data_IF_926761566437
#
_entry.id   IF_926761566437
#
_cell.length_a   1.000
_cell.length_b   1.000
_cell.length_c   1.000
_cell.angle_alpha   90.00
_cell.angle_beta   90.00
_cell.angle_gamma   90.00
#
_symmetry.space_group_name_H-M   'P 1'
#
loop_
_entity.id
_entity.type
_entity.pdbx_description
1 polymer ?
#
# COMPACT_ATOMS: atom_id res chain seq x y z
N UNK A 1 -42.64 -1.56 48.33
CA UNK A 1 -40.90 -0.98 47.12
C UNK A 1 -41.17 -2.17 46.54
N UNK A 2 -40.38 -1.32 45.60
CA UNK A 2 -40.25 -2.11 44.18
C UNK A 2 -39.39 -3.09 43.51
N UNK A 3 -39.61 -3.92 42.80
CA UNK A 3 -38.96 -4.71 41.57
C UNK A 3 -39.56 -5.03 40.83
N UNK A 4 -40.23 -4.60 39.61
CA UNK A 4 -40.87 -5.43 38.28
C UNK A 4 -39.73 -5.67 37.44
N UNK A 5 -39.68 -6.83 36.93
CA UNK A 5 -39.38 -7.65 35.74
C UNK A 5 -38.75 -6.68 34.33
N UNK A 6 -38.07 -6.97 34.05
CA UNK A 6 -37.70 -7.28 32.50
C UNK A 6 -36.12 -7.53 31.90
N UNK A 7 -36.30 -8.79 31.16
CA UNK A 7 -35.56 -9.40 30.14
C UNK A 7 -35.44 -8.21 29.22
N UNK A 8 -34.22 -7.46 28.60
CA UNK A 8 -33.71 -7.09 27.40
C UNK A 8 -32.79 -7.54 26.56
N UNK A 9 -32.85 -8.53 25.74
CA UNK A 9 -32.76 -9.14 24.72
C UNK A 9 -31.94 -7.50 23.66
N UNK A 10 -30.47 -7.55 23.60
CA UNK A 10 -29.75 -6.30 23.24
C UNK A 10 -29.13 -6.72 21.85
N UNK A 11 -30.04 -7.01 21.04
CA UNK A 11 -29.62 -7.04 19.30
C UNK A 11 -28.62 -6.11 18.90
N UNK A 12 -27.24 -5.91 19.23
CA UNK A 12 -26.77 -4.70 18.58
C UNK A 12 -26.57 -4.59 17.03
N UNK A 13 -27.22 -4.28 16.38
CA UNK A 13 -27.18 -4.27 15.05
C UNK A 13 -26.24 -3.84 14.74
N UNK A 14 -24.46 -4.32 14.51
CA UNK A 14 -23.49 -3.53 14.43
C UNK A 14 -23.06 -3.07 12.87
N UNK A 15 -23.29 -1.25 12.86
CA UNK A 15 -23.32 -0.46 11.50
C UNK A 15 -21.59 -1.03 11.09
N UNK A 16 -21.26 -2.11 9.92
CA UNK A 16 -20.07 -2.25 10.01
C UNK A 16 -20.28 -1.28 8.75
N UNK A 17 -19.40 -0.01 9.39
CA UNK A 17 -18.67 1.51 8.22
C UNK A 17 -17.34 0.25 7.40
N UNK A 18 -17.26 0.39 6.22
CA UNK A 18 -16.36 -0.18 5.49
C UNK A 18 -15.79 1.16 5.21
N UNK A 19 -14.44 1.28 5.82
CA UNK A 19 -13.68 2.23 5.86
C UNK A 19 -12.77 2.00 4.34
N UNK A 20 -13.04 3.16 3.88
CA UNK A 20 -12.56 3.28 2.15
C UNK A 20 -11.15 2.92 2.23
N UNK A 21 -10.43 1.96 1.66
CA UNK A 21 -8.56 1.81 1.63
C UNK A 21 -8.50 3.38 0.65
N UNK A 22 -7.91 4.09 1.08
CA UNK A 22 -7.34 4.98 0.82
C UNK A 22 -6.52 4.63 -0.54
N UNK A 23 -6.64 4.85 -1.77
CA UNK A 23 -6.03 4.69 -3.00
C UNK A 23 -5.29 6.10 -3.17
N UNK A 24 -3.84 6.24 -3.23
CA UNK A 24 -3.28 7.47 -3.45
C UNK A 24 -2.34 7.31 -4.76
N UNK A 25 -2.74 8.48 -5.53
CA UNK A 25 -1.98 8.58 -7.15
C UNK A 25 -0.64 8.92 -6.65
N UNK A 26 0.14 8.24 -7.95
CA UNK A 26 1.59 8.45 -7.67
C UNK A 26 2.31 8.93 -9.22
N UNK A 27 3.19 9.50 -9.67
CA UNK A 27 3.66 9.60 -11.28
C UNK A 27 4.68 9.25 -11.17
N UNK A 28 5.86 8.21 -11.71
CA UNK A 28 6.94 8.35 -12.26
C UNK A 28 8.27 8.87 -12.87
N UNK A 29 9.11 8.99 -12.70
CA UNK A 29 9.82 10.01 -13.18
C UNK A 29 9.55 10.69 -14.64
N UNK A 30 9.16 8.94 -15.43
CA UNK A 30 8.82 9.17 -17.25
C UNK A 30 7.54 9.32 -17.21
N UNK A 31 7.11 9.87 -16.03
CA UNK A 31 5.80 10.60 -16.13
C UNK A 31 4.41 9.51 -16.15
N UNK A 32 4.77 8.41 -16.26
CA UNK A 32 3.54 7.52 -15.77
C UNK A 32 2.79 7.35 -14.71
N UNK A 33 1.64 7.87 -15.14
CA UNK A 33 0.20 7.65 -13.45
C UNK A 33 0.24 6.36 -13.01
N UNK A 34 0.40 6.09 -11.55
CA UNK A 34 -0.08 5.10 -11.01
C UNK A 34 -0.90 5.19 -9.66
N UNK A 35 -1.50 4.08 -9.49
CA UNK A 35 -2.35 4.30 -8.20
C UNK A 35 -2.04 3.18 -7.45
N UNK A 36 -1.45 3.51 -6.24
CA UNK A 36 -1.61 2.63 -5.04
C UNK A 36 -2.60 2.11 -4.31
N UNK A 37 -2.90 1.00 -4.04
CA UNK A 37 -3.69 0.38 -2.70
C UNK A 37 -2.61 -0.28 -2.20
N UNK A 38 -3.23 0.21 -0.59
CA UNK A 38 -2.31 -0.69 0.63
C UNK A 38 -3.04 -1.91 0.92
N UNK A 39 -2.00 -3.01 1.72
CA UNK A 39 -3.14 -4.16 2.14
C UNK A 39 -1.63 -4.02 3.56
N UNK A 40 -2.48 -5.26 3.94
CA UNK A 40 -1.15 -6.32 5.18
C UNK A 40 0.20 -6.35 4.88
N UNK A 41 0.44 -6.56 3.70
CA UNK A 41 1.84 -6.80 2.66
C UNK A 41 2.27 -6.12 2.58
N UNK A 42 1.88 -5.11 2.04
CA UNK A 42 2.31 -3.77 1.55
C UNK A 42 1.50 -3.10 0.87
N UNK A 43 2.01 -2.88 -0.56
CA UNK A 43 1.75 -1.97 -1.45
C UNK A 43 1.41 -2.77 -3.03
N UNK A 44 -0.14 -2.38 -3.66
CA UNK A 44 0.12 -2.78 -5.14
C UNK A 44 0.07 -1.23 -5.94
N UNK A 45 0.93 -1.06 -6.73
CA UNK A 45 0.98 -0.07 -7.66
C UNK A 45 0.49 -0.51 -9.17
N UNK A 46 -0.91 0.55 -9.46
CA UNK A 46 -1.02 0.22 -10.79
C UNK A 46 -1.00 1.28 -11.47
N UNK A 47 -0.06 0.62 -13.05
CA UNK A 47 -0.08 1.96 -13.95
C UNK A 47 -1.11 2.19 -15.01
N UNK A 48 -1.23 3.37 -15.56
CA UNK A 48 -2.72 3.67 -16.52
C UNK A 48 -1.73 3.03 -18.20
N UNK A 49 -0.39 2.68 -17.90
CA UNK A 49 0.13 1.79 -19.17
C UNK A 49 -0.16 0.25 -18.94
N UNK A 50 -1.08 -0.47 -17.94
CA UNK A 50 -0.94 -1.70 -17.76
C UNK A 50 0.45 -2.37 -16.71
N UNK A 51 0.97 -1.74 -16.34
CA UNK A 51 1.87 -1.69 -15.14
C UNK A 51 1.37 -2.15 -13.71
N UNK A 52 1.82 -3.66 -13.39
CA UNK A 52 1.38 -4.16 -12.05
C UNK A 52 2.74 -4.31 -11.36
N UNK A 53 2.78 -3.32 -10.10
CA UNK A 53 4.10 -4.25 -9.36
C UNK A 53 3.29 -3.82 -7.97
N UNK A 54 3.85 -4.56 -7.14
CA UNK A 54 4.08 -5.36 -5.83
C UNK A 54 4.97 -5.10 -4.63
N UNK A 55 5.06 -4.02 -4.07
CA UNK A 55 5.81 -3.67 -2.74
C UNK A 55 5.34 -4.21 -1.57
N UNK A 56 6.34 -5.19 -1.44
CA UNK A 56 6.51 -5.50 0.30
C UNK A 56 7.01 -4.90 1.04
N UNK A 57 6.71 -5.07 2.62
CA UNK A 57 7.15 -4.80 3.57
C UNK A 57 8.40 -4.59 3.69
N UNK A 58 9.43 -5.06 3.34
CA UNK A 58 10.82 -6.44 3.68
C UNK A 58 11.90 -5.25 2.01
N UNK A 59 11.38 -4.79 1.77
CA UNK A 59 12.30 -3.74 0.19
C UNK A 59 12.43 -4.95 -0.77
N UNK A 60 11.17 -5.84 -0.79
CA UNK A 60 10.98 -6.46 -1.77
C UNK A 60 9.78 -5.73 -2.73
N UNK A 61 10.52 -6.37 -4.35
CA UNK A 61 9.34 -6.15 -5.37
C UNK A 61 8.78 -7.05 -5.92
N UNK A 62 7.56 -7.09 -6.60
CA UNK A 62 7.42 -7.96 -7.81
C UNK A 62 6.82 -7.11 -9.18
N UNK A 63 7.41 -7.64 -10.31
CA UNK A 63 6.46 -7.31 -11.54
C UNK A 63 6.13 -9.14 -12.23
N UNK A 64 4.74 -9.06 -12.14
CA UNK A 64 4.34 -10.71 -12.76
C UNK A 64 5.25 -11.16 -13.98
N UNK A 65 5.28 -9.95 -14.77
CA UNK A 65 6.33 -10.25 -16.07
C UNK A 65 7.61 -10.20 -16.21
N UNK A 66 7.84 -9.30 -15.59
CA UNK A 66 9.58 -8.99 -15.11
C UNK A 66 10.16 -9.96 -14.34
N UNK A 67 9.31 -10.17 -13.15
CA UNK A 67 10.13 -11.22 -11.97
C UNK A 67 10.42 -10.64 -10.78
N UNK A 68 11.18 -10.81 -9.55
CA UNK A 68 11.47 -10.04 -8.42
C UNK A 68 12.50 -9.06 -8.51
N UNK A 69 12.31 -8.22 -7.67
CA UNK A 69 13.51 -7.31 -7.79
C UNK A 69 13.56 -6.82 -5.84
N UNK A 70 13.82 -5.12 -5.94
CA UNK A 70 13.62 -4.35 -4.82
C UNK A 70 13.21 -2.97 -4.60
N UNK A 71 12.72 -2.64 -4.00
CA UNK A 71 12.51 -1.41 -3.83
C UNK A 71 13.29 -0.39 -2.54
N UNK A 72 13.32 0.94 -2.98
CA UNK A 72 14.22 1.56 -1.50
C UNK A 72 13.69 3.40 -1.53
N UNK A 73 13.98 4.00 -0.36
CA UNK A 73 13.48 5.11 -0.38
C UNK A 73 15.03 6.33 -0.78
N UNK A 74 15.38 6.68 -1.46
CA UNK A 74 16.20 7.46 -1.89
C UNK A 74 15.62 9.43 -1.67
N UNK A 75 16.84 10.06 -1.35
CA UNK A 75 16.46 11.66 -1.75
C UNK A 75 15.74 12.43 -2.02
N UNK A 76 14.75 12.23 -1.20
CA UNK A 76 12.81 12.24 -1.26
C UNK A 76 12.20 11.36 -1.66
N UNK A 77 12.25 10.88 -2.67
CA UNK A 77 11.55 9.62 -3.33
C UNK A 77 11.58 8.14 -2.77
N UNK A 78 10.78 7.05 -3.64
CA UNK A 78 11.83 5.93 -4.03
C UNK A 78 11.28 5.22 -5.50
N UNK A 79 12.59 4.39 -5.34
CA UNK A 79 12.64 4.09 -6.36
C UNK A 79 12.22 2.32 -6.66
N UNK A 80 12.15 1.77 -7.40
CA UNK A 80 11.18 0.03 -7.69
C UNK A 80 12.49 -0.46 -8.74
N UNK A 81 13.39 -1.44 -8.28
CA UNK A 81 14.53 -1.70 -9.27
C UNK A 81 14.15 -3.15 -9.63
N UNK A 82 13.65 -3.50 -10.81
CA UNK A 82 13.37 -4.69 -11.24
C UNK A 82 14.09 -5.44 -12.47
N UNK A 83 14.42 -6.30 -13.00
CA UNK A 83 15.37 -7.18 -13.18
C UNK A 83 15.55 -6.50 -14.99
N UNK A 84 14.20 -5.77 -15.08
CA UNK A 84 14.26 -5.61 -16.70
C UNK A 84 14.73 -3.79 -16.64
N UNK A 85 13.91 -3.35 -15.24
CA UNK A 85 13.59 -1.83 -15.66
C UNK A 85 13.77 -1.19 -13.86
N UNK A 86 13.97 0.05 -13.93
CA UNK A 86 14.07 0.78 -12.48
C UNK A 86 12.79 2.07 -12.68
N UNK A 87 12.01 1.99 -12.02
CA UNK A 87 10.82 3.15 -11.79
C UNK A 87 11.00 4.38 -10.50
N UNK A 88 11.19 4.94 -10.71
CA UNK A 88 11.46 6.45 -9.71
C UNK A 88 10.44 7.01 -9.79
N UNK A 89 9.77 7.26 -8.43
CA UNK A 89 9.06 8.49 -7.94
C UNK A 89 9.49 9.24 -6.91
N UNK A 90 9.86 10.40 -7.54
CA UNK A 90 11.05 11.24 -7.05
C UNK A 90 9.85 12.57 -6.27
N UNK A 91 9.91 12.47 -5.40
CA UNK A 91 9.42 14.07 -4.01
C UNK A 91 8.37 13.15 -3.82
N UNK A 92 8.16 11.63 -3.48
CA UNK A 92 6.64 11.06 -3.45
C UNK A 92 7.27 10.01 -2.13
N UNK A 93 6.37 9.78 -0.89
CA UNK A 93 6.05 8.75 0.03
C UNK A 93 5.95 7.54 -0.60
N UNK A 94 6.66 6.49 -0.04
CA UNK A 94 6.48 5.12 -0.44
C UNK A 94 5.49 4.50 0.13
N UNK A 95 4.53 3.68 -0.86
CA UNK A 95 3.23 3.57 -0.54
C UNK A 95 3.00 2.04 0.78
N UNK A 96 4.53 1.66 1.07
CA UNK A 96 4.09 0.57 2.22
C UNK A 96 4.77 1.39 3.70
N UNK A 97 4.07 0.57 4.94
CA UNK A 97 4.35 0.82 6.30
C UNK A 97 5.26 -0.11 6.42
N UNK A 98 6.38 0.77 6.79
CA UNK A 98 7.37 -0.52 7.18
C UNK A 98 6.93 -0.81 8.24
N UNK A 99 8.17 -2.47 8.81
CA UNK A 99 7.95 -2.86 10.01
C UNK A 99 9.13 -2.48 11.14
N UNK A 100 10.24 -1.40 10.39
CA UNK A 100 11.01 -1.01 10.99
C UNK A 100 11.99 0.30 10.66
N UNK A 101 12.29 1.33 11.46
CA UNK A 101 12.73 2.50 11.24
C UNK A 101 13.68 2.91 10.05
N UNK A 102 14.20 1.91 9.57
CA UNK A 102 15.33 2.08 8.19
C UNK A 102 15.05 0.88 7.52
N UNK A 103 14.52 -0.25 7.27
CA UNK A 103 14.62 -0.76 6.60
C UNK A 103 13.85 -0.17 5.01
N UNK A 104 14.74 -0.80 3.87
CA UNK A 104 14.68 0.18 2.83
C UNK A 104 14.98 0.91 2.50
N UNK A 105 15.72 2.13 3.12
CA UNK A 105 16.57 3.20 3.29
C UNK A 105 18.16 2.73 1.95
N UNK A 106 18.38 3.12 1.05
CA UNK A 106 19.40 3.08 -0.21
C UNK A 106 20.44 4.04 0.16
#
# INVERSE_FOLDING_TARGET
MKNETTIGIVVALGLILAIPTMAQAYISSDGVQYTATRNEHGAVLNGENGDLIYLGKRCDAVDPDAGKGSWSWANGGFCVNLPARKICFARQEVPVELEGPNDCLM
#
